data_IF_860772280587
#
_entry.id   IF_860772280587
#
_cell.length_a   1.000
_cell.length_b   1.000
_cell.length_c   1.000
_cell.angle_alpha   90.00
_cell.angle_beta   90.00
_cell.angle_gamma   90.00
#
_symmetry.space_group_name_H-M   'P 1'
#
loop_
_entity.id
_entity.type
_entity.pdbx_description
1 polymer ?
#
# COMPACT_ATOMS: atom_id res chain seq x y z
N UNK A 1 21.10 2.17 -6.58
CA UNK A 1 21.77 1.73 -5.69
C UNK A 1 21.43 2.73 -4.50
N UNK A 2 20.42 3.05 -3.98
CA UNK A 2 20.49 4.35 -2.72
C UNK A 2 19.91 3.29 -1.46
N UNK A 3 21.09 3.66 -0.66
CA UNK A 3 21.04 2.69 0.59
C UNK A 3 19.80 3.06 1.40
N UNK A 4 19.16 2.51 1.80
CA UNK A 4 18.29 2.38 2.90
C UNK A 4 18.64 2.47 4.02
N UNK A 5 18.61 3.38 4.37
CA UNK A 5 19.32 3.52 5.83
C UNK A 5 18.80 5.20 7.00
N UNK A 6 17.24 5.54 5.89
CA UNK A 6 16.96 6.78 7.16
C UNK A 6 16.01 6.58 8.11
N UNK A 7 14.86 5.90 7.29
CA UNK A 7 13.12 5.47 7.39
C UNK A 7 13.11 5.86 9.18
N UNK A 8 13.27 5.84 9.83
CA UNK A 8 12.51 5.62 11.34
C UNK A 8 13.40 6.86 12.41
N UNK A 9 14.22 7.65 12.10
CA UNK A 9 14.82 8.38 12.97
C UNK A 9 13.73 9.72 13.05
N UNK A 10 13.25 9.47 14.15
CA UNK A 10 12.70 10.44 15.23
C UNK A 10 12.72 11.47 16.15
N UNK A 11 13.39 12.38 15.13
CA UNK A 11 14.09 14.02 16.03
C UNK A 11 13.80 13.78 17.33
N UNK A 12 14.92 13.91 18.59
CA UNK A 12 14.60 14.19 19.90
C UNK A 12 13.68 15.42 20.06
N UNK A 13 12.09 15.39 20.93
CA UNK A 13 11.00 16.40 20.78
C UNK A 13 11.68 17.84 21.56
N UNK A 14 12.43 17.62 21.98
CA UNK A 14 12.85 19.22 22.20
C UNK A 14 13.77 19.77 21.16
N UNK A 15 13.85 19.26 20.27
CA UNK A 15 14.37 20.12 19.07
C UNK A 15 13.47 19.77 18.00
N UNK A 16 12.42 19.10 18.35
CA UNK A 16 11.13 19.25 17.34
C UNK A 16 10.16 20.56 18.06
N UNK A 17 10.17 20.76 18.92
CA UNK A 17 9.49 21.99 19.80
C UNK A 17 10.77 22.87 19.72
N UNK A 18 11.48 23.02 19.53
CA UNK A 18 12.08 24.49 19.36
C UNK A 18 12.21 24.91 17.97
N UNK A 19 12.41 24.04 16.93
CA UNK A 19 11.96 23.97 15.53
C UNK A 19 10.68 24.68 15.14
N UNK A 20 9.77 24.28 16.06
CA UNK A 20 8.27 24.45 15.93
C UNK A 20 7.86 26.02 16.45
N UNK A 21 8.77 26.21 18.44
CA UNK A 21 8.89 27.67 18.30
C UNK A 21 9.31 28.74 17.75
N UNK A 22 10.40 28.57 17.42
CA UNK A 22 11.75 29.62 16.72
C UNK A 22 11.30 29.97 15.32
N UNK A 23 10.20 29.76 14.56
CA UNK A 23 9.84 30.39 13.92
C UNK A 23 10.14 29.66 12.09
N UNK A 24 11.08 28.52 12.18
CA UNK A 24 11.66 27.66 11.49
C UNK A 24 10.68 27.29 10.42
N UNK A 25 9.52 26.32 11.34
CA UNK A 25 8.61 25.99 10.85
C UNK A 25 7.36 26.68 10.21
N UNK A 26 7.14 27.75 10.94
CA UNK A 26 6.39 28.74 9.92
C UNK A 26 6.82 29.09 8.61
N UNK A 27 7.85 29.41 8.73
CA UNK A 27 8.71 29.94 7.71
C UNK A 27 8.86 28.96 6.34
N UNK A 28 9.71 27.81 6.89
CA UNK A 28 9.55 26.54 5.77
C UNK A 28 7.75 26.50 5.17
N UNK A 29 6.75 26.60 5.87
CA UNK A 29 5.66 26.47 5.61
C UNK A 29 5.27 27.07 4.50
N UNK A 30 5.09 28.80 4.95
CA UNK A 30 5.16 29.57 4.10
C UNK A 30 5.97 29.53 2.68
N UNK A 31 6.99 28.88 2.74
CA UNK A 31 7.69 28.59 1.71
C UNK A 31 7.53 27.28 0.76
N UNK A 32 7.26 26.45 1.38
CA UNK A 32 7.00 24.86 0.92
C UNK A 32 5.54 25.29 0.18
N UNK A 33 4.34 26.04 0.50
CA UNK A 33 2.90 26.46 0.01
C UNK A 33 3.25 27.35 -1.35
N UNK A 34 4.35 28.30 -1.03
CA UNK A 34 4.39 29.22 -2.35
C UNK A 34 5.34 28.11 -3.52
N UNK A 35 6.08 27.92 -3.09
CA UNK A 35 7.28 26.80 -4.19
C UNK A 35 6.34 25.69 -4.76
N UNK A 36 6.01 24.74 -3.91
CA UNK A 36 5.15 23.52 -4.30
C UNK A 36 4.20 24.07 -5.49
N UNK A 37 3.43 24.83 -5.85
CA UNK A 37 2.41 25.33 -6.92
C UNK A 37 3.12 25.85 -7.80
N UNK A 38 4.45 26.51 -8.19
CA UNK A 38 4.77 26.51 -9.29
C UNK A 38 5.44 26.10 -10.41
N UNK A 39 5.51 25.59 -11.14
CA UNK A 39 6.18 24.58 -12.36
C UNK A 39 7.72 25.67 -12.48
N UNK A 40 8.88 24.46 -12.15
CA UNK A 40 10.39 25.04 -12.45
C UNK A 40 11.16 24.69 -13.13
N UNK A 41 11.72 25.32 -13.65
CA UNK A 41 13.00 24.50 -14.82
C UNK A 41 13.90 23.90 -14.40
N UNK A 42 14.59 22.55 -14.65
CA UNK A 42 15.85 21.97 -13.82
C UNK A 42 17.41 22.91 -13.56
N UNK A 43 17.30 23.90 -14.35
CA UNK A 43 18.13 24.50 -13.77
C UNK A 43 17.98 25.26 -12.79
N UNK A 44 17.34 24.96 -12.01
CA UNK A 44 17.15 26.29 -10.85
C UNK A 44 17.62 25.39 -9.49
N UNK A 45 18.03 25.73 -8.27
CA UNK A 45 17.84 25.17 -7.22
C UNK A 45 16.80 24.83 -6.27
N UNK A 46 15.53 25.71 -7.15
CA UNK A 46 14.64 25.52 -6.08
C UNK A 46 13.94 23.93 -5.85
N UNK A 47 14.03 22.86 -6.64
CA UNK A 47 13.35 21.57 -6.29
C UNK A 47 14.25 20.91 -5.42
N UNK A 48 15.57 21.77 -5.94
CA UNK A 48 16.57 20.88 -4.42
C UNK A 48 16.28 21.60 -2.96
N UNK A 49 16.10 22.49 -3.03
CA UNK A 49 15.52 23.38 -1.61
C UNK A 49 14.28 22.92 -1.55
N UNK A 50 12.98 22.79 -2.29
CA UNK A 50 12.16 22.87 -1.69
C UNK A 50 11.60 20.74 -1.03
N UNK A 51 12.87 20.15 -1.93
CA UNK A 51 12.68 18.46 -1.14
C UNK A 51 13.55 18.79 0.07
N UNK A 52 14.35 19.79 0.26
CA UNK A 52 14.86 19.67 1.51
C UNK A 52 14.22 19.82 3.03
N UNK A 53 13.20 21.45 2.47
CA UNK A 53 12.15 22.17 3.39
C UNK A 53 11.20 20.70 3.93
N UNK A 54 10.81 19.98 2.54
CA UNK A 54 9.70 18.67 2.97
C UNK A 54 10.12 17.88 3.73
N UNK A 55 11.52 17.11 3.15
CA UNK A 55 12.06 16.47 4.24
C UNK A 55 12.04 16.89 5.80
N UNK A 56 12.73 18.06 6.13
CA UNK A 56 12.43 19.05 7.30
C UNK A 56 11.12 18.82 8.04
N UNK A 57 10.33 19.14 7.21
CA UNK A 57 8.54 19.13 7.76
C UNK A 57 8.24 17.27 8.39
N UNK A 58 8.89 16.70 7.35
CA UNK A 58 8.18 15.41 7.69
C UNK A 58 8.83 14.81 9.01
N UNK A 59 9.88 15.44 8.88
CA UNK A 59 11.26 14.81 10.19
C UNK A 59 10.86 15.28 11.23
N UNK A 60 9.70 16.27 11.55
CA UNK A 60 9.54 17.32 12.53
C UNK A 60 7.93 16.72 12.94
N UNK A 61 7.42 16.13 11.91
CA UNK A 61 6.00 15.91 12.13
C UNK A 61 5.71 14.20 12.46
N UNK A 62 6.70 13.73 12.43
CA UNK A 62 6.73 12.77 13.00
C UNK A 62 6.61 12.11 14.63
N UNK A 63 5.77 11.52 15.63
CA UNK A 63 5.28 11.68 16.37
C UNK A 63 5.16 13.04 17.16
N UNK A 64 4.73 13.96 16.34
CA UNK A 64 3.94 15.60 16.86
C UNK A 64 2.92 16.02 16.71
N UNK A 65 2.11 15.41 17.38
CA UNK A 65 0.59 15.61 17.22
C UNK A 65 0.13 17.44 16.85
N UNK A 66 0.91 18.24 17.18
CA UNK A 66 0.94 19.61 16.98
C UNK A 66 1.37 20.38 15.82
N UNK A 67 2.63 19.70 15.21
CA UNK A 67 3.03 19.90 14.02
C UNK A 67 1.98 19.46 12.82
N UNK A 68 1.59 17.86 12.97
CA UNK A 68 0.78 17.55 12.41
C UNK A 68 -1.19 17.99 11.84
N UNK A 69 -1.22 18.63 13.22
CA UNK A 69 -2.45 19.35 13.07
C UNK A 69 -2.16 20.50 12.02
N UNK A 70 -1.17 21.70 12.46
CA UNK A 70 -1.33 22.72 11.98
C UNK A 70 -0.34 22.57 10.53
N UNK A 71 0.18 21.22 9.67
CA UNK A 71 0.20 20.99 8.21
C UNK A 71 -1.19 20.77 7.87
N UNK A 72 -2.06 19.85 8.74
CA UNK A 72 -3.07 19.65 8.43
C UNK A 72 -3.96 20.77 7.76
N UNK A 73 -4.22 21.81 8.66
CA UNK A 73 -4.74 23.17 7.97
C UNK A 73 -4.26 23.29 6.59
N UNK A 74 -3.09 23.08 6.28
CA UNK A 74 -2.67 23.61 4.80
C UNK A 74 -2.89 22.44 3.94
N UNK A 75 -3.56 21.27 4.11
CA UNK A 75 -3.66 20.19 2.91
C UNK A 75 -4.45 21.09 1.66
N UNK A 76 -5.54 21.65 1.66
CA UNK A 76 -6.18 22.02 0.48
C UNK A 76 -5.11 23.05 -0.60
N UNK A 77 -4.05 23.27 -0.06
CA UNK A 77 -2.93 24.24 -0.41
C UNK A 77 -2.09 23.38 -1.03
N UNK A 78 -1.23 22.22 0.00
CA UNK A 78 -0.67 21.64 -0.67
C UNK A 78 -1.11 20.82 -1.63
N UNK A 79 -2.43 20.32 -1.82
CA UNK A 79 -3.12 19.34 -3.17
C UNK A 79 -3.06 20.26 -4.24
N UNK A 80 -2.71 21.23 -4.53
CA UNK A 80 -2.34 22.33 -5.80
C UNK A 80 -0.88 22.42 -5.91
N UNK A 81 -0.11 21.34 -5.55
CA UNK A 81 1.30 21.02 -5.82
C UNK A 81 1.16 20.45 -7.48
N UNK A 82 2.33 21.11 -8.02
CA UNK A 82 2.95 21.13 -9.43
C UNK A 82 4.57 20.54 -9.39
N UNK A 83 5.19 20.69 -8.19
CA UNK A 83 6.71 20.89 -8.00
C UNK A 83 6.67 20.27 -6.57
N UNK A 84 7.70 18.80 -6.56
CA UNK A 84 7.94 18.70 -5.17
C UNK A 84 6.57 16.96 -4.89
N UNK A 85 6.18 16.91 -5.59
CA UNK A 85 4.56 15.85 -5.72
C UNK A 85 4.96 14.68 -4.50
N UNK A 86 6.33 14.34 -4.90
CA UNK A 86 6.03 12.92 -4.16
C UNK A 86 6.51 13.61 -2.17
N UNK A 87 7.31 14.44 -2.77
CA UNK A 87 7.46 15.07 -1.26
C UNK A 87 6.18 15.58 -0.49
N UNK A 88 5.25 15.78 -0.99
CA UNK A 88 4.33 16.20 -0.75
C UNK A 88 3.05 15.09 -0.46
N UNK A 89 3.21 14.13 -0.95
CA UNK A 89 2.60 12.74 -0.51
C UNK A 89 3.07 12.12 0.34
N UNK A 90 4.71 12.38 0.74
CA UNK A 90 4.92 11.97 1.81
C UNK A 90 5.16 12.55 3.33
N UNK A 91 4.83 13.69 2.68
CA UNK A 91 4.33 14.66 3.74
C UNK A 91 2.94 14.52 4.34
N UNK A 92 1.75 14.31 3.44
CA UNK A 92 0.84 13.82 4.35
C UNK A 92 0.54 12.51 4.71
N UNK A 93 1.25 11.11 4.27
CA UNK A 93 1.37 10.25 5.23
C UNK A 93 1.93 10.80 5.96
N UNK A 94 2.97 10.91 6.75
CA UNK A 94 3.35 11.32 8.17
C UNK A 94 2.64 12.46 8.93
N UNK A 95 1.81 12.91 8.00
CA UNK A 95 0.41 13.78 8.50
C UNK A 95 -0.79 12.59 9.33
N UNK A 96 -0.79 11.92 8.20
CA UNK A 96 -2.06 10.91 8.57
C UNK A 96 -1.66 9.44 10.00
N UNK A 97 -0.32 9.39 9.28
CA UNK A 97 0.10 8.46 10.56
C UNK A 97 -0.31 8.13 11.71
N UNK A 98 -0.61 7.21 12.87
CA UNK A 98 -0.60 7.67 14.08
C UNK A 98 -1.70 8.61 14.85
N UNK A 99 -2.77 9.03 13.72
CA UNK A 99 -3.50 10.16 13.62
C UNK A 99 -4.80 10.06 13.31
N UNK A 100 -5.61 8.88 14.17
CA UNK A 100 -6.73 8.78 13.46
C UNK A 100 -7.90 9.55 13.31
N UNK A 101 -7.91 10.94 14.59
CA UNK A 101 -8.23 11.83 14.21
C UNK A 101 -8.40 12.66 12.99
N UNK A 102 -7.29 13.08 12.90
CA UNK A 102 -7.26 14.65 11.63
C UNK A 102 -7.84 13.68 10.47
N UNK A 103 -7.08 12.20 10.50
CA UNK A 103 -7.92 11.33 9.17
C UNK A 103 -9.39 11.30 9.48
N UNK A 104 -10.07 11.17 10.22
CA UNK A 104 -11.97 11.46 10.22
C UNK A 104 -12.12 12.46 10.00
N UNK A 105 -11.08 13.53 10.17
CA UNK A 105 -11.58 15.17 9.69
C UNK A 105 -11.14 15.97 8.42
N UNK A 106 -10.55 14.51 7.77
CA UNK A 106 -10.62 14.93 6.27
C UNK A 106 -11.81 14.71 5.62
N UNK A 107 -12.04 16.23 4.84
CA UNK A 107 -13.09 16.29 3.75
C UNK A 107 -12.95 15.33 2.71
N UNK A 108 -14.48 15.22 2.34
CA UNK A 108 -14.04 14.16 0.75
C UNK A 108 -13.83 14.59 -0.53
N UNK A 109 -13.70 16.09 -0.35
CA UNK A 109 -13.39 16.73 -1.69
C UNK A 109 -11.91 16.77 -1.41
N UNK A 110 -11.25 17.11 -0.58
CA UNK A 110 -9.84 16.90 -0.32
C UNK A 110 -9.29 15.16 -0.85
N UNK A 111 -10.32 14.44 -0.04
CA UNK A 111 -9.59 12.54 -0.59
C UNK A 111 -10.05 12.40 -2.01
N UNK A 112 -10.96 13.39 -2.83
CA UNK A 112 -10.96 13.33 -4.38
C UNK A 112 -9.91 13.80 -4.90
N UNK A 113 -9.50 14.92 -4.55
CA UNK A 113 -8.37 15.60 -5.03
C UNK A 113 -7.09 14.55 -4.91
N UNK A 114 -6.67 13.76 -3.59
CA UNK A 114 -5.71 13.35 -3.53
C UNK A 114 -6.08 12.31 -4.56
N UNK A 115 -7.27 11.32 -4.79
CA UNK A 115 -7.13 10.32 -5.82
C UNK A 115 -6.98 10.56 -7.14
N UNK A 116 -7.36 12.00 -7.27
CA UNK A 116 -7.38 12.29 -8.92
C UNK A 116 -5.71 12.04 -9.12
N UNK A 117 -5.22 12.79 -8.33
CA UNK A 117 -3.72 13.29 -8.52
C UNK A 117 -3.01 12.06 -8.77
N UNK A 118 -3.48 11.21 -7.91
CA UNK A 118 -2.49 9.88 -7.45
C UNK A 118 -3.53 8.89 -8.92
N UNK A 119 -4.59 9.19 -9.63
CA UNK A 119 -4.95 8.30 -10.55
C UNK A 119 -4.90 9.17 -12.37
N UNK A 120 -4.81 10.77 -12.12
CA UNK A 120 -4.66 11.09 -13.58
C UNK A 120 -3.24 10.89 -14.05
N UNK A 121 -3.77 10.32 -15.33
CA UNK A 121 -2.16 10.25 -16.34
C UNK A 121 -1.31 11.22 -16.55
N UNK A 122 -0.16 11.33 -16.06
CA UNK A 122 1.28 12.39 -15.92
C UNK A 122 2.08 11.80 -16.82
N UNK A 123 1.82 11.49 -17.61
CA UNK A 123 2.71 10.94 -18.83
C UNK A 123 4.74 11.50 -18.48
N UNK A 124 4.30 12.62 -18.05
CA UNK A 124 6.04 13.44 -17.69
C UNK A 124 6.27 13.13 -16.16
N UNK A 125 5.24 12.64 -14.88
CA UNK A 125 5.91 12.48 -13.48
C UNK A 125 5.23 11.13 -13.09
N UNK A 126 5.98 10.05 -12.53
CA UNK A 126 5.48 8.84 -11.75
C UNK A 126 5.57 9.20 -10.45
N UNK A 127 5.72 10.69 -9.80
CA UNK A 127 5.77 10.62 -8.38
C UNK A 127 3.93 10.97 -7.91
N UNK A 128 3.40 11.37 -8.89
CA UNK A 128 1.83 11.27 -8.45
C UNK A 128 1.44 9.84 -7.68
N UNK A 129 1.78 8.97 -8.46
CA UNK A 129 1.59 7.68 -7.68
C UNK A 129 1.61 7.69 -6.39
N UNK A 130 2.76 8.33 -5.55
CA UNK A 130 2.93 8.37 -4.23
C UNK A 130 1.87 9.07 -3.41
N UNK A 131 0.47 9.47 -4.22
CA UNK A 131 -0.35 9.49 -3.35
C UNK A 131 -1.35 8.27 -2.78
N UNK A 132 -1.34 7.22 -3.33
CA UNK A 132 -1.64 6.04 -2.90
C UNK A 132 -0.86 5.61 -1.80
N UNK A 133 0.07 6.25 -1.37
CA UNK A 133 0.53 6.06 -0.60
C UNK A 133 0.10 6.85 0.95
N UNK A 134 -0.07 7.93 0.62
CA UNK A 134 -0.98 8.85 1.74
C UNK A 134 -2.13 8.66 1.62
N UNK A 135 -2.84 8.22 0.92
CA UNK A 135 -4.49 7.32 0.60
C UNK A 135 -4.28 6.06 1.45
N UNK A 136 -3.79 5.47 1.47
CA UNK A 136 -3.59 4.02 1.83
C UNK A 136 -3.17 4.37 3.82
N UNK A 137 -2.30 5.13 3.71
CA UNK A 137 -1.72 5.91 5.67
C UNK A 137 -3.50 6.54 6.08
N UNK A 138 -3.79 7.40 5.22
CA UNK A 138 -5.47 7.78 5.59
C UNK A 138 -6.08 6.74 6.15
N UNK A 139 -6.66 5.58 5.21
CA UNK A 139 -7.85 4.87 5.40
C UNK A 139 -7.02 3.66 6.67
N UNK A 140 -5.88 3.67 6.73
CA UNK A 140 -5.12 2.82 8.22
C UNK A 140 -3.70 3.59 8.65
N UNK A 141 -4.11 4.68 9.34
CA UNK A 141 -3.32 5.24 10.23
C UNK A 141 -2.55 4.44 11.34
N UNK A 142 -2.80 3.36 11.35
CA UNK A 142 -2.05 2.61 12.86
C UNK A 142 -2.25 1.34 12.21
N UNK A 143 -1.59 0.58 12.60
CA UNK A 143 -1.27 -0.88 12.44
C UNK A 143 -2.10 -1.41 13.55
N UNK A 144 -2.10 -1.05 14.72
CA UNK A 144 -2.88 -1.84 15.59
C UNK A 144 -4.05 -1.02 15.37
N UNK A 145 -4.41 -0.33 15.10
CA UNK A 145 -5.75 -0.02 14.54
C UNK A 145 -6.60 -0.38 13.61
N UNK A 146 -8.13 -0.61 13.79
CA UNK A 146 -8.94 -1.23 12.45
C UNK A 146 -8.58 0.19 11.39
N UNK A 147 -8.35 -0.22 10.29
CA UNK A 147 -9.12 0.75 9.18
C UNK A 147 -9.94 1.35 9.60
N UNK A 148 -10.11 3.13 8.45
CA UNK A 148 -11.38 3.56 8.82
C UNK A 148 -12.36 3.42 7.28
N UNK A 149 -13.30 2.45 7.78
CA UNK A 149 -14.40 2.48 7.46
C UNK A 149 -15.22 3.26 6.06
N UNK A 150 -15.53 4.21 6.38
CA UNK A 150 -15.91 5.11 5.81
C UNK A 150 -14.84 5.79 4.71
N UNK A 151 -13.72 5.73 4.30
CA UNK A 151 -12.57 6.22 4.03
C UNK A 151 -12.86 5.14 2.69
N UNK A 152 -12.72 3.71 3.06
CA UNK A 152 -12.28 2.69 3.00
C UNK A 152 -13.29 2.61 1.21
N UNK A 153 -14.92 3.00 1.48
CA UNK A 153 -15.90 3.23 1.26
C UNK A 153 -15.63 3.79 -0.35
N UNK A 154 -15.71 5.34 0.64
CA UNK A 154 -15.44 6.21 -0.56
C UNK A 154 -14.80 6.54 -1.40
N UNK A 155 -13.07 6.21 -0.95
CA UNK A 155 -12.14 6.15 -2.09
C UNK A 155 -12.83 4.80 -3.27
N UNK A 156 -12.55 4.02 -2.53
CA UNK A 156 -13.06 2.68 -3.35
C UNK A 156 -14.36 2.72 -4.48
N UNK A 157 -14.87 3.63 -4.27
CA UNK A 157 -15.85 4.16 -5.46
C UNK A 157 -15.71 5.20 -6.33
N UNK A 158 -14.46 5.90 -5.78
CA UNK A 158 -14.01 6.78 -6.77
C UNK A 158 -13.11 5.79 -7.95
N UNK A 159 -12.53 4.83 -7.30
CA UNK A 159 -11.66 3.82 -7.95
C UNK A 159 -12.82 3.23 -9.11
N UNK A 160 -13.92 2.29 -8.45
CA UNK A 160 -14.59 1.73 -9.17
C UNK A 160 -15.21 2.88 -10.26
N UNK A 161 -15.55 4.56 -10.84
CA UNK A 161 -16.00 5.06 -11.26
C UNK A 161 -14.86 5.24 -12.24
N UNK A 162 -12.94 5.09 -11.99
CA UNK A 162 -12.43 5.80 -12.77
C UNK A 162 -11.67 4.44 -13.72
N UNK A 163 -11.68 3.49 -12.88
CA UNK A 163 -10.92 2.75 -13.16
C UNK A 163 -10.62 2.04 -14.81
N UNK A 164 -11.40 1.99 -15.52
CA UNK A 164 -11.15 1.89 -16.85
C UNK A 164 -10.31 3.16 -17.66
N UNK A 165 -10.75 4.47 -16.99
CA UNK A 165 -10.08 5.05 -17.72
C UNK A 165 -8.54 5.37 -16.93
N UNK A 166 -8.51 5.09 -16.20
CA UNK A 166 -7.50 5.04 -15.21
C UNK A 166 -6.31 4.13 -14.87
N UNK A 167 -6.35 3.04 -15.24
CA UNK A 167 -5.85 1.60 -15.08
C UNK A 167 -5.89 0.46 -15.60
N UNK A 168 -6.18 0.39 -17.03
CA UNK A 168 -7.40 -0.60 -17.90
C UNK A 168 -5.50 -0.69 -18.29
N UNK A 169 -4.67 -0.20 -18.54
CA UNK A 169 -3.21 -0.89 -19.07
C UNK A 169 -2.51 -1.65 -17.81
N UNK A 170 -2.68 -1.79 -16.54
CA UNK A 170 -2.47 -2.67 -15.89
C UNK A 170 -3.44 -3.82 -15.17
N UNK A 171 -4.37 -3.12 -15.46
CA UNK A 171 -5.78 -3.91 -14.90
C UNK A 171 -6.70 -4.61 -15.68
N UNK A 172 -6.23 -4.70 -16.83
CA UNK A 172 -6.92 -5.56 -18.04
C UNK A 172 -6.70 -7.02 -18.36
N UNK A 173 -7.29 -8.43 -18.20
CA UNK A 173 -6.99 -9.26 -18.78
C UNK A 173 -5.37 -9.53 -19.44
N UNK A 174 -4.81 -8.18 -20.42
CA UNK A 174 -4.20 -8.29 -21.07
C UNK A 174 -2.50 -7.64 -20.24
N UNK A 175 -3.37 -7.07 -19.26
CA UNK A 175 -2.11 -6.23 -18.27
C UNK A 175 -1.74 -7.09 -17.34
N UNK A 176 -2.86 -7.60 -16.58
CA UNK A 176 -2.90 -8.92 -15.35
C UNK A 176 -1.63 -10.05 -16.04
N UNK A 177 -2.09 -10.86 -17.45
CA UNK A 177 -1.18 -11.44 -18.07
C UNK A 177 -0.11 -11.21 -17.72
N UNK A 178 0.40 -9.95 -18.65
CA UNK A 178 1.73 -9.57 -19.20
C UNK A 178 2.54 -8.96 -17.22
N UNK A 179 1.58 -9.06 -15.83
CA UNK A 179 2.37 -8.56 -14.50
C UNK A 179 3.42 -9.13 -14.61
N UNK A 180 3.66 -10.70 -14.59
CA UNK A 180 4.57 -11.16 -14.26
C UNK A 180 5.62 -11.07 -15.04
N UNK A 181 5.44 -10.60 -16.34
CA UNK A 181 6.65 -10.43 -17.56
C UNK A 181 7.35 -8.65 -16.93
N UNK A 182 6.39 -7.73 -16.67
CA UNK A 182 6.14 -6.76 -16.28
C UNK A 182 7.65 -6.28 -14.79
N UNK A 183 7.25 -7.20 -14.16
CA UNK A 183 7.92 -7.23 -12.56
C UNK A 183 9.05 -7.86 -13.10
N UNK A 184 9.27 -8.82 -14.08
CA UNK A 184 10.86 -9.01 -13.98
C UNK A 184 12.06 -8.26 -14.36
N UNK A 185 11.31 -7.48 -15.45
CA UNK A 185 11.44 -6.35 -16.32
C UNK A 185 13.03 -5.69 -15.77
N UNK A 186 14.23 -5.70 -15.37
CA UNK A 186 15.37 -5.05 -15.38
C UNK A 186 15.56 -3.65 -16.23
N UNK A 187 14.66 -3.63 -16.82
CA UNK A 187 14.93 -2.12 -18.04
C UNK A 187 14.67 -0.94 -17.06
N UNK A 188 15.25 -0.11 -17.63
CA UNK A 188 15.25 1.55 -17.09
C UNK A 188 14.78 2.16 -18.05
N UNK A 189 13.53 1.69 -19.01
CA UNK A 189 12.73 2.67 -19.50
C UNK A 189 11.73 3.19 -18.81
N UNK A 190 11.48 4.56 -18.87
CA UNK A 190 10.53 5.53 -17.62
C UNK A 190 9.43 5.07 -17.94
N UNK A 191 8.88 4.44 -19.28
CA UNK A 191 7.76 3.77 -19.39
C UNK A 191 7.54 2.16 -18.73
N UNK A 192 8.21 1.48 -18.48
CA UNK A 192 8.63 0.37 -17.85
C UNK A 192 8.46 0.39 -16.04
N UNK A 193 9.46 1.08 -15.92
CA UNK A 193 9.49 2.18 -14.44
C UNK A 193 7.94 2.58 -14.04
N UNK A 194 7.58 3.08 -14.66
CA UNK A 194 6.33 3.82 -14.71
C UNK A 194 4.86 2.69 -14.32
N UNK A 195 4.78 1.95 -15.09
CA UNK A 195 4.06 0.71 -15.41
C UNK A 195 3.96 -0.22 -13.85
N UNK A 196 5.11 -0.50 -13.83
CA UNK A 196 6.03 -1.00 -12.69
C UNK A 196 5.26 -0.77 -11.51
N UNK A 197 5.56 0.47 -11.41
CA UNK A 197 5.37 0.98 -9.41
C UNK A 197 3.40 1.25 -9.56
N UNK A 198 3.01 1.54 -10.80
CA UNK A 198 1.51 1.89 -11.08
C UNK A 198 1.04 0.53 -10.69
N UNK A 199 1.72 -0.62 -11.19
CA UNK A 199 0.89 -1.98 -10.54
C UNK A 199 1.20 -2.35 -9.14
N UNK A 200 1.91 -1.88 -8.65
CA UNK A 200 2.71 -1.88 -7.49
C UNK A 200 1.78 -1.05 -6.28
N UNK A 201 1.76 -0.12 -6.57
CA UNK A 201 0.92 1.16 -5.85
C UNK A 201 -0.49 0.60 -5.97
N UNK A 202 -1.00 0.36 -7.00
CA UNK A 202 -2.41 0.06 -6.85
C UNK A 202 -3.02 -0.92 -6.69
N UNK A 203 -1.96 -2.54 -6.68
CA UNK A 203 -2.61 -3.19 -5.64
C UNK A 203 -1.88 -3.54 -4.41
N UNK A 204 -1.07 -2.90 -3.65
CA UNK A 204 -1.33 -2.10 -2.46
C UNK A 204 -2.78 -1.52 -1.82
N UNK A 205 -2.92 -0.37 -2.71
CA UNK A 205 -4.33 0.17 -2.48
C UNK A 205 -5.10 -0.43 -2.76
N UNK A 206 -5.77 -1.36 -3.66
CA UNK A 206 -6.91 -2.63 -3.49
C UNK A 206 -6.71 -3.20 -2.31
N UNK A 207 -5.69 -3.60 -2.12
CA UNK A 207 -5.55 -4.48 -0.67
C UNK A 207 -6.59 -3.42 0.28
N UNK A 208 -5.66 -2.57 0.60
CA UNK A 208 -5.94 -1.58 1.76
C UNK A 208 -7.27 -1.02 2.19
N UNK A 209 -8.10 -0.85 0.76
CA UNK A 209 -9.63 -0.44 0.34
C UNK A 209 -10.20 -1.86 0.94
N UNK A 210 -9.54 -3.11 0.58
CA UNK A 210 -10.37 -4.24 0.86
C UNK A 210 -10.33 -4.65 2.72
N UNK A 211 -9.50 -4.31 3.35
CA UNK A 211 -9.30 -4.83 4.68
C UNK A 211 -10.81 -4.70 5.49
N UNK A 212 -11.38 -4.30 5.63
CA UNK A 212 -13.00 -3.93 6.30
C UNK A 212 -13.88 -3.58 5.52
N UNK A 213 -13.97 -3.97 3.91
CA UNK A 213 -15.26 -3.49 2.94
C UNK A 213 -15.31 -4.86 2.07
N UNK A 214 -16.19 -5.35 2.63
CA UNK A 214 -16.80 -6.86 1.74
C UNK A 214 -16.89 -6.51 0.66
N UNK A 215 -17.85 -5.50 0.28
CA UNK A 215 -17.66 -5.49 -1.27
C UNK A 215 -16.19 -5.18 -2.47
N UNK A 216 -15.53 -4.40 -1.79
CA UNK A 216 -14.20 -4.13 -2.16
C UNK A 216 -13.61 -5.86 -2.51
N UNK A 217 -13.20 -6.84 -1.10
CA UNK A 217 -12.69 -8.25 -1.59
C UNK A 217 -13.46 -8.76 -2.34
N UNK A 218 -14.86 -8.80 -2.71
CA UNK A 218 -15.50 -9.24 -3.80
C UNK A 218 -15.15 -8.45 -5.30
N UNK A 219 -15.01 -7.54 -5.26
CA UNK A 219 -14.56 -7.12 -6.29
C UNK A 219 -13.19 -6.99 -7.26
N UNK A 220 -12.34 -7.04 -6.08
CA UNK A 220 -10.78 -7.46 -5.93
C UNK A 220 -10.76 -8.85 -6.62
N UNK A 221 -11.25 -10.06 -6.46
CA UNK A 221 -10.96 -10.98 -6.97
C UNK A 221 -11.32 -11.42 -8.47
N UNK A 222 -12.18 -9.69 -9.16
CA UNK A 222 -11.75 -10.06 -10.30
C UNK A 222 -10.80 -9.24 -10.88
N UNK A 223 -9.99 -9.18 -10.34
CA UNK A 223 -8.67 -8.24 -10.68
C UNK A 223 -7.42 -8.98 -10.86
N UNK A 224 -7.30 -9.54 -9.55
CA UNK A 224 -6.04 -10.62 -9.92
C UNK A 224 -6.70 -12.19 -9.09
N UNK A 225 -6.79 -13.18 -10.32
CA UNK A 225 -7.01 -14.75 -9.84
C UNK A 225 -6.02 -14.68 -8.83
N UNK A 226 -6.41 -16.43 -7.65
CA UNK A 226 -5.41 -16.82 -6.78
C UNK A 226 -4.50 -17.09 -7.83
N UNK A 227 -4.49 -17.91 -9.00
CA UNK A 227 -2.85 -18.56 -9.85
C UNK A 227 -2.44 -17.24 -10.28
N UNK A 228 -2.91 -16.50 -10.77
CA UNK A 228 -1.97 -14.88 -11.25
C UNK A 228 -1.25 -14.53 -9.57
N UNK A 229 -1.61 -14.53 -8.50
CA UNK A 229 -0.87 -14.32 -7.06
C UNK A 229 0.26 -14.68 -6.66
N UNK A 230 -0.09 -16.36 -6.72
CA UNK A 230 0.67 -17.40 -6.53
C UNK A 230 1.55 -17.27 -7.30
N UNK A 231 1.49 -17.30 -8.64
CA UNK A 231 2.60 -17.13 -9.71
C UNK A 231 3.55 -15.76 -9.33
N UNK A 232 3.12 -14.56 -9.26
CA UNK A 232 3.95 -13.52 -8.88
C UNK A 232 4.51 -13.87 -7.57
N UNK A 233 4.31 -14.36 -6.46
CA UNK A 233 4.62 -14.31 -5.36
C UNK A 233 5.92 -15.80 -4.80
N UNK A 234 5.63 -16.74 -5.65
CA UNK A 234 6.48 -17.70 -5.63
C UNK A 234 7.96 -17.42 -6.59
N UNK A 235 7.62 -16.50 -7.56
CA UNK A 235 8.69 -16.26 -9.21
C UNK A 235 10.00 -15.51 -8.51
N UNK A 236 10.78 -16.40 -8.18
CA UNK A 236 12.30 -16.21 -7.93
C UNK A 236 12.69 -15.20 -8.74
N UNK A 237 12.61 -15.05 -9.67
CA UNK A 237 12.67 -13.99 -11.13
C UNK A 237 12.62 -12.39 -10.54
N UNK A 238 11.31 -12.05 -9.71
CA UNK A 238 10.74 -11.14 -9.48
C UNK A 238 11.31 -10.82 -7.77
N UNK A 239 11.56 -9.44 -7.55
CA UNK A 239 12.41 -9.04 -6.77
C UNK A 239 11.44 -8.76 -4.88
N UNK A 240 11.87 -9.25 -4.19
CA UNK A 240 11.33 -9.58 -2.90
C UNK A 240 10.19 -8.28 -2.74
N UNK A 241 11.07 -7.20 -2.87
CA UNK A 241 9.84 -6.34 -2.94
C UNK A 241 8.84 -5.63 -3.71
N UNK A 242 8.97 -6.15 -5.16
CA UNK A 242 7.65 -6.28 -5.69
C UNK A 242 6.72 -7.08 -5.62
N UNK A 243 7.44 -8.16 -4.59
CA UNK A 243 6.11 -9.23 -4.29
C UNK A 243 5.38 -9.06 -3.06
N UNK A 244 6.11 -7.99 -2.34
CA UNK A 244 5.27 -7.51 -1.31
C UNK A 244 3.64 -7.23 -1.50
N UNK A 245 3.48 -6.24 -2.13
CA UNK A 245 1.84 -6.03 -2.37
C UNK A 245 1.08 -6.72 -2.65
N UNK A 246 1.63 -8.09 -3.76
CA UNK A 246 1.01 -8.83 -3.94
C UNK A 246 0.15 -10.09 -2.62
N UNK A 247 1.60 -10.11 -1.54
CA UNK A 247 1.20 -11.14 -0.38
C UNK A 247 0.06 -9.84 0.32
N UNK A 248 0.45 -9.02 0.45
CA UNK A 248 -0.93 -8.01 1.29
C UNK A 248 -1.74 -8.19 0.47
N UNK A 249 -2.49 -8.21 -0.60
CA UNK A 249 -3.40 -8.10 -1.38
C UNK A 249 -4.16 -9.45 -1.36
N UNK A 250 -3.12 -10.89 -1.13
CA UNK A 250 -3.66 -11.90 -1.19
C UNK A 250 -4.28 -12.44 0.10
N UNK A 251 -3.42 -11.56 1.49
CA UNK A 251 -3.84 -11.72 2.63
C UNK A 251 -4.90 -10.87 2.83
N UNK A 252 -5.49 -9.44 2.25
CA UNK A 252 -6.55 -8.81 2.69
C UNK A 252 -7.60 -9.42 1.82
N UNK A 253 -7.55 -9.87 0.79
CA UNK A 253 -8.56 -10.06 -0.50
C UNK A 253 -9.04 -11.77 -0.35
N UNK A 254 -8.25 -12.25 0.03
CA UNK A 254 -8.56 -14.06 0.06
C UNK A 254 -7.87 -14.24 1.11
N UNK A 255 -7.20 -14.46 1.90
CA UNK A 255 -6.95 -14.65 3.20
C UNK A 255 -8.18 -14.70 4.51
N UNK A 256 -8.66 -13.49 4.47
CA UNK A 256 -9.11 -12.62 4.90
C UNK A 256 -10.73 -13.02 4.22
N UNK A 257 -11.07 -13.58 3.27
CA UNK A 257 -12.73 -13.18 3.14
C UNK A 257 -13.10 -14.63 2.99
N UNK A 258 -13.96 -14.49 4.75
CA UNK A 258 -15.02 -15.82 4.27
C UNK A 258 -15.45 -16.28 3.19
N UNK A 259 -15.99 -15.80 2.51
CA UNK A 259 -16.62 -16.55 1.14
C UNK A 259 -15.79 -17.08 0.48
N UNK A 260 -14.43 -16.89 0.06
CA UNK A 260 -13.22 -17.39 -0.67
C UNK A 260 -13.12 -18.36 -0.17
N UNK A 261 -12.99 -18.65 1.47
CA UNK A 261 -12.31 -19.64 2.07
C UNK A 261 -12.92 -21.18 2.15
N UNK A 262 -13.98 -20.98 0.74
CA UNK A 262 -14.21 -23.13 0.69
C UNK A 262 -13.22 -23.57 0.44
N UNK A 263 -11.93 -23.53 0.09
CA UNK A 263 -10.98 -24.78 0.02
C UNK A 263 -9.82 -24.23 1.27
N UNK A 264 -10.48 -24.75 2.26
CA UNK A 264 -9.60 -24.87 3.49
C UNK A 264 -8.39 -25.14 3.52
N UNK A 265 -7.75 -26.13 2.38
CA UNK A 265 -6.66 -27.09 2.63
C UNK A 265 -5.43 -26.45 1.47
N UNK A 266 -5.87 -25.44 0.26
CA UNK A 266 -5.09 -24.29 -0.17
C UNK A 266 -4.80 -23.23 1.04
N UNK A 267 -5.70 -22.91 1.30
CA UNK A 267 -5.73 -21.62 2.38
C UNK A 267 -4.38 -21.70 3.42
N UNK A 268 -4.30 -23.29 3.99
CA UNK A 268 -3.10 -23.77 4.68
C UNK A 268 -1.83 -23.23 4.36
N UNK A 269 -1.61 -23.57 3.01
CA UNK A 269 -0.85 -23.88 2.31
C UNK A 269 -0.13 -22.88 2.25
N UNK A 270 -1.02 -21.69 1.45
CA UNK A 270 -0.71 -20.21 1.18
C UNK A 270 -0.07 -19.82 2.68
N UNK A 271 -1.19 -19.53 3.54
CA UNK A 271 -1.00 -19.18 4.91
C UNK A 271 1.16 -19.52 5.74
N UNK A 272 1.09 -20.82 5.01
CA UNK A 272 2.36 -21.13 5.31
C UNK A 272 3.75 -20.47 4.56
N UNK A 273 3.28 -20.18 2.95
CA UNK A 273 4.08 -20.02 2.13
C UNK A 273 3.87 -18.28 2.52
N UNK A 274 3.05 -17.65 2.69
CA UNK A 274 3.16 -16.19 3.67
C UNK A 274 3.81 -15.98 4.42
N UNK A 275 4.19 -16.75 5.27
CA UNK A 275 4.82 -16.68 6.60
C UNK A 275 6.34 -16.67 6.40
N UNK A 276 6.38 -17.97 5.65
CA UNK A 276 8.14 -18.29 5.24
C UNK A 276 8.73 -16.97 4.26
N UNK A 277 8.16 -16.57 3.95
CA UNK A 277 8.18 -14.74 3.17
C UNK A 277 8.63 -13.88 4.47
N UNK A 278 7.50 -13.42 5.22
CA UNK A 278 7.56 -12.68 6.23
C UNK A 278 8.63 -12.29 7.46
N UNK A 279 8.77 -13.97 6.66
CA UNK A 279 10.36 -14.59 8.49
C UNK A 279 11.61 -13.97 8.00
N UNK A 280 12.22 -13.51 7.10
CA UNK A 280 13.33 -13.02 6.27
C UNK A 280 13.62 -11.61 6.21
N UNK A 281 12.64 -10.54 6.78
CA UNK A 281 13.01 -9.47 7.16
C UNK A 281 13.51 -9.20 8.59
N UNK A 282 14.30 -8.39 8.62
CA UNK A 282 15.32 -8.60 10.01
C UNK A 282 14.27 -7.35 10.35
N UNK A 283 13.60 -7.42 12.08
CA UNK A 283 13.76 -7.04 13.23
C UNK A 283 12.86 -5.39 13.54
N UNK A 284 12.28 -4.71 12.42
CA UNK A 284 11.72 -3.61 12.66
C UNK A 284 10.16 -3.71 12.23
N UNK A 285 9.91 -4.81 11.86
CA UNK A 285 8.08 -4.97 11.51
C UNK A 285 8.36 -6.33 11.99
N UNK A 286 7.80 -6.37 13.31
CA UNK A 286 7.05 -7.79 13.98
C UNK A 286 5.88 -7.64 13.65
N UNK A 287 5.36 -9.04 13.72
CA UNK A 287 4.57 -9.50 12.87
C UNK A 287 3.18 -9.66 13.23
N UNK A 288 2.33 -9.53 12.36
CA UNK A 288 1.01 -9.96 12.36
C UNK A 288 0.58 -11.17 12.41
N UNK A 289 0.95 -11.70 13.42
CA UNK A 289 0.03 -12.69 14.14
C UNK A 289 -1.28 -13.04 14.57
N UNK A 290 -2.10 -13.21 14.05
CA UNK A 290 -3.16 -13.40 15.01
C UNK A 290 -4.23 -13.81 13.73
N UNK A 291 -3.83 -15.15 13.42
CA UNK A 291 -4.39 -15.94 12.02
C UNK A 291 -4.26 -17.84 13.12
N UNK A 292 -3.97 -17.56 14.48
CA UNK A 292 -4.45 -18.99 14.50
C UNK A 292 -5.65 -19.23 14.70
N UNK A 293 -6.09 -20.38 13.84
CA UNK A 293 -7.91 -20.79 13.29
C UNK A 293 -8.46 -19.79 14.52
N UNK A 294 -9.84 -19.43 14.91
CA UNK A 294 -10.59 -19.62 15.86
C UNK A 294 -10.99 -21.26 16.01
N UNK A 295 -11.00 -21.44 17.02
CA UNK A 295 -11.61 -22.80 18.12
C UNK A 295 -12.59 -23.40 16.53
N UNK A 296 -13.63 -22.45 16.18
CA UNK A 296 -15.46 -22.38 15.33
C UNK A 296 -15.07 -22.87 14.33
N UNK A 297 -13.37 -22.44 13.38
CA UNK A 297 -12.93 -22.89 12.26
C UNK A 297 -12.15 -24.53 11.89
N UNK A 298 -12.12 -24.71 13.02
CA UNK A 298 -11.34 -25.99 12.92
C UNK A 298 -12.17 -27.04 13.23
N UNK A 299 -13.27 -26.78 13.72
CA UNK A 299 -14.39 -27.54 13.76
C UNK A 299 -15.40 -27.97 12.06
N UNK A 300 -15.45 -27.02 11.61
CA UNK A 300 -15.67 -26.81 10.42
C UNK A 300 -14.65 -27.70 9.74
N UNK A 301 -13.77 -28.27 9.90
CA UNK A 301 -12.90 -28.76 9.17
C UNK A 301 -13.09 -30.32 9.32
N UNK A 302 -13.47 -30.37 10.40
CA UNK A 302 -13.74 -31.85 11.04
C UNK A 302 -14.88 -32.17 10.46
N UNK A 303 -15.96 -30.88 9.93
CA UNK A 303 -17.24 -31.56 9.88
C UNK A 303 -17.18 -32.37 7.81
N UNK A 304 -16.13 -32.06 7.40
CA UNK A 304 -15.99 -32.65 5.97
C UNK A 304 -16.00 -34.16 5.62
N UNK A 305 -16.95 -34.34 4.74
CA UNK A 305 -16.76 -35.76 4.71
C UNK A 305 -16.09 -36.49 4.27
N UNK A 306 -15.33 -37.76 5.39
CA UNK A 306 -14.34 -38.36 4.85
C UNK A 306 -14.31 -39.45 3.64
N UNK A 307 -15.13 -39.15 2.94
CA UNK A 307 -15.35 -39.84 2.04
C UNK A 307 -14.67 -39.64 0.21
N UNK A 308 -13.85 -38.61 0.62
CA UNK A 308 -13.26 -37.91 -0.69
C UNK A 308 -11.62 -38.57 -0.88
N UNK A 309 -11.69 -39.55 -2.12
CA UNK A 309 -10.24 -40.61 -2.20
C UNK A 309 -9.61 -39.01 -2.41
N UNK A 310 -9.76 -38.12 -2.99
CA UNK A 310 -8.82 -36.99 -2.85
C UNK A 310 -7.84 -36.44 -1.57
N UNK A 311 -9.05 -36.40 -0.76
CA UNK A 311 -8.67 -35.91 0.61
C UNK A 311 -7.98 -37.07 1.47
N UNK A 312 -8.31 -38.31 0.83
CA UNK A 312 -7.33 -39.08 1.68
C UNK A 312 -6.45 -38.85 1.25
N UNK A 313 -5.90 -38.97 -0.12
CA UNK A 313 -4.52 -39.12 -0.84
C UNK A 313 -3.65 -37.62 -0.65
N UNK A 314 -4.13 -36.66 0.11
CA UNK A 314 -3.24 -35.92 0.23
C UNK A 314 -3.27 -35.27 1.37
N UNK A 315 -3.71 -36.05 2.30
CA UNK A 315 -3.31 -36.30 3.67
C UNK A 315 -2.43 -37.14 3.92
N UNK A 316 -2.61 -38.10 3.26
CA UNK A 316 -1.27 -39.28 3.01
C UNK A 316 0.03 -38.29 2.43
N UNK A 317 0.17 -37.76 1.64
CA UNK A 317 1.17 -37.07 1.27
C UNK A 317 1.72 -35.89 2.16
N UNK A 318 0.51 -34.71 2.83
CA UNK A 318 1.12 -34.19 3.53
C UNK A 318 1.82 -34.89 4.99
N UNK A 319 1.58 -36.11 5.08
CA UNK A 319 2.62 -36.57 6.10
C UNK A 319 4.20 -36.94 5.78
N UNK A 320 4.25 -36.92 4.23
CA UNK A 320 5.70 -37.04 4.20
C UNK A 320 6.55 -35.94 3.12
N UNK A 321 5.92 -34.76 3.83
CA UNK A 321 7.01 -33.66 3.34
C UNK A 321 7.13 -32.88 2.24
N UNK A 322 5.72 -33.30 1.00
CA UNK A 322 5.93 -33.10 -0.23
C UNK A 322 5.34 -31.89 -0.75
N UNK A 323 4.78 -30.82 -0.58
CA UNK A 323 4.41 -29.70 -0.19
C UNK A 323 3.72 -29.24 -1.88
N UNK A 324 5.28 -28.97 -2.28
CA UNK A 324 5.49 -28.28 -3.83
C UNK A 324 4.79 -28.93 -4.77
N UNK A 325 4.43 -30.19 -4.83
CA UNK A 325 3.54 -30.92 -5.79
C UNK A 325 2.04 -30.83 -6.16
N UNK A 326 1.41 -30.45 -5.61
CA UNK A 326 -0.06 -30.09 -5.35
C UNK A 326 -0.54 -28.84 -5.80
N UNK A 327 0.56 -27.68 -6.00
CA UNK A 327 0.15 -26.68 -6.45
C UNK A 327 -0.20 -26.61 -8.35
N UNK A 328 -0.19 -27.80 -8.55
CA UNK A 328 0.36 -28.04 -10.10
C UNK A 328 -0.66 -29.26 -10.79
N UNK A 329 -1.85 -29.47 -9.98
CA UNK A 329 -3.20 -30.64 -10.61
C UNK A 329 -4.18 -29.46 -10.10
#
# INVERSE_FOLDING_TARGET
MVKKDNMNIVPRRRIQMLAYTSGIFSALMVYVLKFSQGVYHANTNQPQLLNRAFKFLQLICRGNKMVKAKIFVSIPQLLKVRTGVAAVAHLLAEVFEKNRELCLRMSNNDIECMYTLASTYHSDNSEYLDFFIAITVLMKPDTAEPSIFIHQKFIFQLFLDSYHDCFSDVLSSEGISNAVNLLKESSQKDEVIYAQNKLLHLTEFLAACSERYQFAKDKCCEFFSLHHLINIITNNEIAKNFQKPFVYFLEQVYLRNKRQLKHSLLIMSLKQVVSQLQDNETSESRPLYLLCLDDEQLEEVKELPEDDEEIQEMKKKMKTGKILSLIFL
#
